data_IF_847444971332
#
_entry.id   IF_847444971332
#
_cell.length_a   1.000
_cell.length_b   1.000
_cell.length_c   1.000
_cell.angle_alpha   90.00
_cell.angle_beta   90.00
_cell.angle_gamma   90.00
#
_symmetry.space_group_name_H-M   'P 1'
#
loop_
_entity.id
_entity.type
_entity.pdbx_description
1 polymer ?
#
# COMPACT_ATOMS: atom_id res chain seq x y z
N UNK A 1 13.57 1.31 -19.22
CA UNK A 1 12.34 1.72 -18.38
C UNK A 1 13.08 3.33 -17.64
N UNK A 2 11.68 3.92 -18.47
CA UNK A 2 11.77 5.61 -17.92
C UNK A 2 11.92 6.03 -16.41
N UNK A 3 12.51 7.40 -16.06
CA UNK A 3 12.96 7.84 -15.36
C UNK A 3 11.49 7.68 -14.17
N UNK A 4 10.72 8.11 -14.62
CA UNK A 4 9.05 7.70 -13.88
C UNK A 4 8.87 6.34 -13.35
N UNK A 5 9.13 5.41 -14.07
CA UNK A 5 8.72 3.97 -13.51
C UNK A 5 10.26 3.71 -12.63
N UNK A 6 11.13 3.70 -12.62
CA UNK A 6 12.06 3.53 -11.82
C UNK A 6 11.53 4.30 -9.92
N UNK A 7 11.32 5.32 -10.47
CA UNK A 7 10.73 6.67 -9.60
C UNK A 7 9.74 6.01 -8.77
N UNK A 8 8.77 5.44 -9.39
CA UNK A 8 7.50 4.82 -8.93
C UNK A 8 8.04 3.44 -8.17
N UNK A 9 8.59 2.78 -9.01
CA UNK A 9 9.19 1.64 -8.05
C UNK A 9 9.41 1.86 -6.59
N UNK A 10 10.68 2.67 -6.42
CA UNK A 10 11.28 3.25 -5.69
C UNK A 10 10.08 3.72 -4.45
N UNK A 11 9.60 3.92 -5.01
CA UNK A 11 8.75 5.32 -3.96
C UNK A 11 7.23 3.96 -3.10
N UNK A 12 6.65 3.05 -4.53
CA UNK A 12 5.77 1.68 -4.09
C UNK A 12 6.98 1.19 -2.38
N UNK A 13 7.75 0.44 -3.28
CA UNK A 13 9.12 -0.44 -2.44
C UNK A 13 9.24 0.51 -0.85
N UNK A 14 10.10 1.82 -0.97
CA UNK A 14 9.85 2.63 0.12
C UNK A 14 8.43 2.31 1.10
N UNK A 15 7.32 2.87 0.26
CA UNK A 15 6.02 2.35 1.52
C UNK A 15 5.59 1.43 1.97
N UNK A 16 5.78 0.63 1.19
CA UNK A 16 5.69 -0.92 1.79
C UNK A 16 6.46 -0.99 2.77
N UNK A 17 7.86 -0.49 3.29
CA UNK A 17 8.73 -0.97 4.04
C UNK A 17 8.22 -0.28 5.21
N UNK A 18 8.37 1.10 5.18
CA UNK A 18 7.56 2.08 5.88
C UNK A 18 6.35 1.62 6.71
N UNK A 19 5.75 1.05 5.95
CA UNK A 19 4.40 0.72 6.62
C UNK A 19 4.12 -0.90 7.62
N UNK A 20 5.13 -2.06 6.51
CA UNK A 20 5.77 -3.28 8.01
C UNK A 20 6.34 -2.13 9.03
N UNK A 21 7.34 -1.34 8.68
CA UNK A 21 7.93 -0.94 10.47
C UNK A 21 6.81 -0.13 11.25
N UNK A 22 6.05 0.88 10.58
CA UNK A 22 4.63 1.46 11.55
C UNK A 22 4.02 -0.15 12.20
N UNK A 23 3.38 -0.95 11.29
CA UNK A 23 2.64 -2.39 12.13
C UNK A 23 2.90 -2.89 12.89
N UNK A 24 4.66 -3.12 12.42
CA UNK A 24 5.27 -3.26 13.86
C UNK A 24 5.94 -2.92 14.79
N UNK A 25 5.90 -1.59 14.85
CA UNK A 25 5.59 -0.57 16.03
C UNK A 25 4.51 -0.85 17.00
N UNK A 26 3.62 -0.79 16.28
CA UNK A 26 2.17 -0.58 16.47
C UNK A 26 2.01 -1.78 17.43
N UNK A 27 2.20 -3.13 17.00
CA UNK A 27 2.54 -4.46 17.31
C UNK A 27 3.39 -4.26 18.62
N UNK A 28 4.40 -3.89 18.62
CA UNK A 28 5.26 -3.66 19.94
C UNK A 28 4.56 -3.07 21.22
N UNK A 29 4.14 -1.80 20.68
CA UNK A 29 3.45 -1.01 21.30
C UNK A 29 2.12 -1.55 22.39
N UNK A 30 1.65 -2.19 21.32
CA UNK A 30 0.08 -3.06 21.71
C UNK A 30 0.91 -4.49 22.63
N UNK A 31 2.15 -4.58 22.75
CA UNK A 31 2.81 -5.85 23.45
C UNK A 31 1.77 -7.21 22.59
N UNK A 32 1.72 -7.04 21.18
CA UNK A 32 0.86 -8.07 20.66
C UNK A 32 2.06 -8.75 19.20
N UNK A 33 3.08 -8.64 19.51
CA UNK A 33 4.27 -9.05 18.15
C UNK A 33 3.61 -10.24 17.93
N UNK A 34 3.11 -10.86 17.41
CA UNK A 34 3.19 -12.52 16.98
C UNK A 34 3.07 -12.25 15.41
N UNK A 35 4.31 -13.42 15.01
CA UNK A 35 4.95 -13.94 13.77
C UNK A 35 4.09 -14.23 12.75
N UNK A 36 2.78 -14.55 13.64
CA UNK A 36 1.91 -15.46 12.71
C UNK A 36 0.90 -14.21 11.61
N UNK A 37 0.48 -13.05 12.96
CA UNK A 37 -0.02 -11.85 12.22
C UNK A 37 1.13 -10.88 11.31
N UNK A 38 2.39 -10.85 11.73
CA UNK A 38 3.39 -10.07 10.87
C UNK A 38 3.40 -10.55 9.45
N UNK A 39 3.68 -12.31 9.81
CA UNK A 39 3.80 -12.79 8.11
C UNK A 39 2.43 -12.84 7.52
N UNK A 40 1.26 -12.79 7.88
CA UNK A 40 -0.24 -12.51 7.39
C UNK A 40 -0.13 -11.01 6.56
N UNK A 41 0.44 -10.44 7.61
CA UNK A 41 0.40 -8.44 7.05
C UNK A 41 1.54 -8.66 5.73
N UNK A 42 2.77 -9.46 5.97
CA UNK A 42 3.70 -9.11 4.77
C UNK A 42 2.95 -10.16 3.62
N UNK A 43 1.78 -11.42 3.93
CA UNK A 43 1.30 -11.68 2.67
C UNK A 43 0.25 -10.67 1.54
N UNK A 44 -0.44 -10.22 2.55
CA UNK A 44 -1.44 -9.41 1.63
C UNK A 44 -0.09 -8.06 1.00
N UNK A 45 0.19 -7.96 1.79
CA UNK A 45 1.33 -6.27 0.94
C UNK A 45 2.27 -7.50 -0.57
N UNK A 46 2.18 -8.57 -0.22
CA UNK A 46 3.39 -9.43 -1.54
C UNK A 46 2.06 -9.52 -2.68
N UNK A 47 1.09 -9.21 -2.27
CA UNK A 47 -0.24 -9.24 -3.39
C UNK A 47 0.07 -7.96 -4.17
N UNK A 48 0.28 -7.05 -3.44
CA UNK A 48 0.46 -5.31 -4.11
C UNK A 48 1.95 -5.10 -4.75
N UNK A 49 3.09 -5.98 -4.37
CA UNK A 49 4.32 -6.12 -5.21
C UNK A 49 4.09 -7.05 -6.22
N UNK A 50 3.05 -8.14 -6.53
CA UNK A 50 2.69 -9.21 -7.38
C UNK A 50 2.08 -7.98 -8.49
N UNK A 51 0.98 -6.95 -7.97
CA UNK A 51 0.09 -6.39 -9.21
C UNK A 51 1.23 -5.41 -9.82
N UNK A 52 2.71 -4.71 -8.90
CA UNK A 52 3.60 -3.92 -9.78
C UNK A 52 4.20 -5.22 -10.64
N UNK A 53 4.37 -6.54 -10.26
CA UNK A 53 4.97 -6.86 -11.22
C UNK A 53 4.39 -7.31 -12.35
N UNK A 54 3.05 -7.84 -12.25
CA UNK A 54 2.15 -8.06 -13.29
C UNK A 54 1.94 -6.84 -14.13
N UNK A 55 1.81 -5.70 -13.66
CA UNK A 55 1.64 -3.92 -14.61
C UNK A 55 3.21 -4.15 -15.52
N UNK A 56 4.19 -4.19 -14.72
CA UNK A 56 5.38 -4.19 -15.68
C UNK A 56 5.30 -5.42 -16.95
N UNK A 57 5.12 -6.53 -16.41
CA UNK A 57 4.74 -7.31 -17.45
C UNK A 57 4.09 -7.18 -18.11
N UNK A 58 3.04 -6.95 -18.04
CA UNK A 58 1.76 -6.68 -19.36
C UNK A 58 2.10 -5.24 -20.64
N UNK A 59 2.64 -4.12 -19.87
CA UNK A 59 3.24 -3.46 -20.02
C UNK A 59 4.44 -3.03 -21.12
N UNK A 60 5.18 -4.11 -20.73
CA UNK A 60 6.48 -4.14 -21.63
C UNK A 60 5.90 -5.51 -22.53
N UNK A 61 4.91 -6.48 -22.33
CA UNK A 61 4.70 -7.36 -23.18
C UNK A 61 4.27 -6.65 -24.65
N UNK A 62 3.56 -5.92 -24.32
CA UNK A 62 2.53 -4.28 -25.58
C UNK A 62 3.64 -4.80 -26.78
N UNK A 63 5.07 -4.84 -26.43
CA UNK A 63 5.93 -4.11 -27.25
C UNK A 63 5.98 -5.61 -28.02
N UNK A 64 5.86 -6.95 -27.90
CA UNK A 64 5.80 -8.22 -28.42
C UNK A 64 4.60 -8.56 -28.49
N UNK A 65 3.29 -8.11 -28.24
CA UNK A 65 2.32 -8.66 -28.32
C UNK A 65 0.93 -7.88 -28.48
N UNK A 66 1.02 -7.69 -30.26
CA UNK A 66 0.24 -6.65 -30.84
C UNK A 66 -1.58 -6.64 -29.59
N UNK A 67 -1.81 -6.25 -28.65
CA UNK A 67 -2.99 -5.84 -27.92
C UNK A 67 -4.17 -5.25 -28.50
N UNK A 68 -3.79 -4.51 -29.42
CA UNK A 68 -4.49 -3.62 -30.33
C UNK A 68 -4.55 -1.91 -29.44
N UNK A 69 -3.83 -1.96 -28.58
CA UNK A 69 -3.91 -0.70 -27.40
C UNK A 69 -2.41 -0.80 -26.87
N UNK A 70 -2.55 0.11 -26.36
CA UNK A 70 -0.75 0.60 -25.79
C UNK A 70 -1.69 1.05 -24.02
N UNK A 71 -1.40 0.93 -23.10
CA UNK A 71 -1.96 1.51 -21.91
C UNK A 71 -0.97 1.45 -20.74
N UNK A 72 -0.66 2.80 -20.23
CA UNK A 72 0.63 2.91 -19.36
C UNK A 72 0.13 2.38 -17.89
N UNK A 73 0.35 1.26 -17.34
CA UNK A 73 -0.20 0.35 -16.07
C UNK A 73 0.90 0.70 -14.98
N UNK A 74 1.78 0.98 -15.20
CA UNK A 74 3.29 0.51 -14.17
C UNK A 74 2.65 1.99 -13.13
N UNK A 75 2.32 2.92 -13.83
CA UNK A 75 1.93 4.40 -13.07
C UNK A 75 0.74 4.32 -12.45
N UNK A 76 -0.24 3.81 -13.39
CA UNK A 76 -1.64 3.57 -12.06
C UNK A 76 -1.45 2.71 -11.35
N UNK A 77 -0.94 1.59 -11.33
CA UNK A 77 -0.70 0.68 -10.06
C UNK A 77 0.21 1.49 -9.04
N UNK A 78 1.41 2.03 -9.62
CA UNK A 78 1.98 2.84 -8.28
C UNK A 78 1.16 3.62 -7.63
N UNK A 79 0.56 4.52 -8.59
CA UNK A 79 -0.40 5.49 -7.27
C UNK A 79 -1.29 4.64 -6.68
N UNK A 80 -1.75 3.48 -7.47
CA UNK A 80 -2.55 2.74 -6.29
C UNK A 80 -2.04 2.02 -4.86
N UNK A 81 -1.15 1.74 -5.37
CA UNK A 81 -0.42 1.10 -4.24
C UNK A 81 0.24 2.24 -3.31
N UNK A 82 0.22 3.23 -3.56
CA UNK A 82 1.20 4.17 -2.81
C UNK A 82 -0.41 4.59 -1.57
N UNK A 83 -1.22 5.36 -2.58
CA UNK A 83 -2.50 5.46 -1.83
C UNK A 83 -2.79 4.26 -0.80
N UNK A 84 -3.06 2.85 -0.73
CA UNK A 84 -3.20 1.66 0.12
C UNK A 84 -2.25 1.81 1.23
N UNK A 85 -0.85 1.90 0.63
CA UNK A 85 0.05 1.98 1.66
C UNK A 85 0.52 3.20 2.61
N UNK A 86 -0.29 4.55 1.99
CA UNK A 86 -0.42 5.73 2.87
C UNK A 86 -1.05 5.81 4.14
N UNK A 87 -2.62 4.90 3.46
CA UNK A 87 -3.66 4.52 4.25
C UNK A 87 -3.63 3.47 5.29
N UNK A 88 -2.51 2.90 5.36
CA UNK A 88 -2.28 1.68 6.48
C UNK A 88 -1.30 2.12 7.48
N UNK A 89 -0.27 3.25 6.88
CA UNK A 89 0.58 3.61 7.78
C UNK A 89 0.20 4.80 8.38
N UNK A 90 -0.97 5.71 8.18
CA UNK A 90 -1.49 6.79 8.46
C UNK A 90 -2.48 5.85 10.00
N UNK A 91 -3.39 4.60 9.30
CA UNK A 91 -3.95 3.76 10.83
C UNK A 91 -3.13 3.39 11.40
N UNK A 92 -1.77 2.54 11.53
CA UNK A 92 -0.78 2.67 12.06
C UNK A 92 -0.11 3.53 13.24
N UNK A 93 0.38 4.93 12.57
CA UNK A 93 0.79 6.16 13.21
C UNK A 93 -0.52 6.59 13.97
N UNK A 94 -1.76 6.57 13.81
CA UNK A 94 -2.98 7.21 14.76
C UNK A 94 -3.44 5.80 15.98
N UNK A 95 -2.92 4.84 15.85
CA UNK A 95 -2.91 4.04 16.78
C UNK A 95 -1.97 4.20 17.81
N UNK A 96 -0.86 4.33 17.28
CA UNK A 96 0.30 4.56 18.04
C UNK A 96 0.44 5.99 18.66
N UNK A 97 -0.04 6.85 18.17
CA UNK A 97 0.22 8.35 18.89
C UNK A 97 -1.77 8.49 18.50
N UNK A 98 -2.98 8.52 19.93
CA UNK A 98 -3.96 9.30 20.12
C UNK A 98 -4.16 10.60 19.36
N UNK A 99 -3.02 11.28 19.78
CA UNK A 99 -3.05 12.97 19.01
C UNK A 99 -3.34 13.68 18.06
N UNK A 100 -2.31 12.29 17.48
CA UNK A 100 -2.04 12.45 15.68
C UNK A 100 -3.58 12.27 14.99
N UNK A 101 -4.26 10.86 15.97
CA UNK A 101 -5.40 10.53 15.29
C UNK A 101 -6.42 10.91 15.52
N UNK A 102 -6.83 12.17 16.26
CA UNK A 102 -7.22 13.29 17.12
C UNK A 102 -6.94 14.73 15.54
N UNK A 103 -6.35 14.18 14.56
CA UNK A 103 -6.06 15.55 13.61
C UNK A 103 -6.81 15.14 12.11
N UNK A 104 -6.61 16.31 11.95
CA UNK A 104 -7.73 16.67 10.28
C UNK A 104 -7.63 15.56 9.74
N UNK A 105 -5.85 15.02 9.25
CA UNK A 105 -5.63 14.04 8.15
C UNK A 105 -6.08 12.56 7.95
N UNK A 106 -6.02 12.34 9.81
CA UNK A 106 -6.52 11.13 9.85
C UNK A 106 -8.10 11.25 9.38
N UNK A 107 -9.21 12.19 9.97
CA UNK A 107 -10.28 11.80 10.22
C UNK A 107 -10.59 11.83 8.23
N UNK A 108 -9.88 12.41 7.60
CA UNK A 108 -10.45 12.31 6.14
C UNK A 108 -10.28 10.98 5.11
N UNK A 109 -8.95 10.38 6.30
CA UNK A 109 -8.65 8.67 6.00
C UNK A 109 -10.08 7.87 6.47
N UNK A 110 -10.46 7.59 7.57
CA UNK A 110 -10.93 7.47 8.29
C UNK A 110 -12.90 7.48 8.14
N UNK A 111 -12.92 8.34 7.48
CA UNK A 111 -14.32 8.61 7.15
C UNK A 111 -15.15 7.68 6.13
N UNK A 112 -14.67 6.25 5.92
CA UNK A 112 -15.35 5.35 5.30
C UNK A 112 -15.34 3.82 5.86
N UNK A 113 -15.49 3.70 6.86
CA UNK A 113 -15.70 2.64 8.27
C UNK A 113 -17.50 3.11 8.73
N UNK A 114 -17.51 3.64 8.66
CA UNK A 114 -19.05 3.64 9.16
C UNK A 114 -20.41 3.73 7.85
N UNK A 115 -20.83 2.55 7.94
CA UNK A 115 -21.69 2.39 6.09
C UNK A 115 -21.76 0.15 6.25
N UNK A 116 -22.19 -0.01 7.40
CA UNK A 116 -22.35 -1.09 7.20
C UNK A 116 -23.10 -1.54 9.27
N UNK A 117 -24.00 -0.83 9.65
CA UNK A 117 -24.99 -1.48 10.38
C UNK A 117 -26.24 -1.25 10.23
N UNK A 118 -26.78 -1.46 8.78
CA UNK A 118 -28.32 -1.84 9.31
C UNK A 118 -28.77 -3.79 8.61
N UNK A 119 -28.40 -4.40 9.56
CA UNK A 119 -29.95 -5.19 9.61
C UNK A 119 -29.43 -6.80 10.77
#
# INVERSE_FOLDING_TARGET
MEKTEIAALAIVGILIAMDYMTGLLKAAMQHDISSEKMREGLWHKSGLILVMLLAEVVERGQQYLDLGYSVPLIVPAAVYISITEISSILENIGEINPDIAAGPLLKLFRSKRDGGDTQ
#
